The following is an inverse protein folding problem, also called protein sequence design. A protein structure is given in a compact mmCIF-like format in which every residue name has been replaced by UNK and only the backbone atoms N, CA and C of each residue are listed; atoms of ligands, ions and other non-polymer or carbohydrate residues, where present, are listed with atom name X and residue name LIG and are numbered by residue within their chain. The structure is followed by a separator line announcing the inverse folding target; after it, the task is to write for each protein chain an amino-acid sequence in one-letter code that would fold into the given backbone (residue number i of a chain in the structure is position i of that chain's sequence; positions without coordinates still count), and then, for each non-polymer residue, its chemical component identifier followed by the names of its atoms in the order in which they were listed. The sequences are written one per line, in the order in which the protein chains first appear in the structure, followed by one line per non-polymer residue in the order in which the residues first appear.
data_IF_488863957421
#
_entry.id   IF_488863957421
#
_cell.length_a   1.000
_cell.length_b   1.000
_cell.length_c   1.000
_cell.angle_alpha   90.00
_cell.angle_beta   90.00
_cell.angle_gamma   90.00
#
_symmetry.space_group_name_H-M   'P 1'
#
loop_
_entity.id
_entity.type
_entity.pdbx_description
1 polymer ?
#
# COMPACT_ATOMS: atom_id res chain seq x y z
N UNK A 1 -31.10 69.55 10.57
CA UNK A 1 -32.91 69.88 11.37
C UNK A 1 -33.93 69.26 12.00
N UNK A 2 -33.96 68.55 12.63
CA UNK A 2 -35.38 69.06 13.56
C UNK A 2 -36.58 68.69 12.31
N UNK A 3 -37.80 67.82 12.37
CA UNK A 3 -38.84 67.88 13.49
C UNK A 3 -39.37 66.74 13.59
N UNK A 4 -39.72 66.16 14.91
CA UNK A 4 -40.85 65.60 15.39
C UNK A 4 -41.52 64.50 14.68
N UNK A 5 -42.55 63.53 15.71
CA UNK A 5 -43.29 62.97 16.24
C UNK A 5 -44.42 62.63 16.13
N UNK A 6 -45.16 61.50 16.21
CA UNK A 6 -46.62 61.13 16.65
C UNK A 6 -46.46 59.41 16.08
N UNK A 7 -46.45 58.05 17.24
CA UNK A 7 -47.38 57.58 17.98
C UNK A 7 -48.84 57.35 17.60
N UNK A 8 -49.14 56.66 17.26
CA UNK A 8 -50.50 56.30 17.71
C UNK A 8 -50.67 54.48 18.03
N UNK A 9 -51.45 54.38 19.36
CA UNK A 9 -51.76 52.74 20.13
C UNK A 9 -53.09 52.37 19.26
N UNK A 10 -53.40 51.75 18.30
CA UNK A 10 -54.84 50.57 18.52
C UNK A 10 -54.39 49.28 19.12
N UNK A 11 -55.58 48.57 19.84
CA UNK A 11 -56.12 47.59 20.50
C UNK A 11 -57.63 46.82 20.04
N UNK A 12 -57.54 45.82 20.02
CA UNK A 12 -57.27 44.51 20.34
C UNK A 12 -57.94 43.73 20.25
N UNK A 13 -57.09 42.25 20.38
CA UNK A 13 -58.44 40.88 21.01
C UNK A 13 -59.19 40.11 19.37
N UNK A 14 -58.25 38.66 19.74
CA UNK A 14 -59.07 37.61 19.26
C UNK A 14 -60.03 37.34 18.07
N UNK A 15 -59.34 35.96 17.10
CA UNK A 15 -60.70 35.17 17.10
C UNK A 15 -59.93 33.93 16.91
N UNK A 16 -60.11 32.56 17.78
CA UNK A 16 -59.83 31.30 17.03
C UNK A 16 -60.97 30.92 16.32
N UNK A 17 -60.98 30.70 15.05
CA UNK A 17 -62.18 29.21 14.39
C UNK A 17 -61.40 29.15 12.97
N UNK A 18 -60.96 27.32 13.20
CA UNK A 18 -61.62 26.67 11.77
C UNK A 18 -61.93 27.33 10.59
N UNK A 19 -60.67 26.68 9.89
CA UNK A 19 -60.99 26.91 8.32
C UNK A 19 -60.49 25.33 7.60
N UNK A 20 -61.33 24.04 7.00
CA UNK A 20 -60.84 23.27 6.13
C UNK A 20 -59.51 22.14 6.35
N UNK A 21 -59.69 21.17 7.07
CA UNK A 21 -59.06 19.61 6.86
C UNK A 21 -58.97 19.91 5.15
N UNK A 22 -57.76 19.85 5.03
CA UNK A 22 -57.06 19.53 3.14
C UNK A 22 -56.06 18.49 3.60
N UNK A 23 -56.23 17.32 3.14
CA UNK A 23 -55.69 15.66 2.84
C UNK A 23 -54.04 16.13 2.73
N UNK A 24 -53.18 16.52 3.12
CA UNK A 24 -51.71 16.08 3.06
C UNK A 24 -51.49 14.83 3.08
N UNK A 25 -51.76 14.18 2.04
CA UNK A 25 -51.09 12.54 1.68
C UNK A 25 -49.27 12.80 1.96
N UNK A 26 -48.89 11.90 3.27
CA UNK A 26 -47.94 11.30 3.78
C UNK A 26 -47.45 10.70 2.90
N UNK A 27 -46.94 11.23 1.55
CA UNK A 27 -46.03 10.53 0.73
C UNK A 27 -44.48 10.52 1.67
N UNK A 28 -44.31 9.20 2.47
CA UNK A 28 -43.03 9.01 3.07
C UNK A 28 -42.44 8.58 1.75
N UNK A 29 -41.94 9.40 1.40
CA UNK A 29 -40.77 9.03 0.25
C UNK A 29 -39.86 8.23 0.87
N UNK A 30 -39.73 6.64 0.33
CA UNK A 30 -38.85 5.46 0.64
C UNK A 30 -37.86 5.68 -0.68
N UNK A 31 -37.26 6.67 0.13
CA UNK A 31 -35.89 6.44 -0.37
C UNK A 31 -35.32 5.41 -0.05
N UNK A 32 -34.97 4.36 -0.36
CA UNK A 32 -33.90 3.01 0.20
C UNK A 32 -32.81 3.88 -0.11
N UNK A 33 -32.16 4.05 1.40
CA UNK A 33 -30.72 4.58 1.45
C UNK A 33 -30.03 2.90 0.52
N UNK A 34 -29.95 2.85 -0.46
CA UNK A 34 -29.08 2.05 -0.82
C UNK A 34 -27.76 2.57 -0.77
N UNK A 35 -27.27 2.19 0.59
CA UNK A 35 -25.76 1.88 0.96
C UNK A 35 -25.29 1.00 0.12
N UNK A 36 -24.78 1.66 -1.40
CA UNK A 36 -23.78 1.04 -1.67
C UNK A 36 -22.62 0.77 -1.07
N UNK A 37 -22.53 0.07 -0.13
CA UNK A 37 -21.33 -0.54 0.55
C UNK A 37 -21.08 -1.38 -0.92
N UNK A 38 -20.19 -0.62 -1.77
CA UNK A 38 -19.22 -0.99 -2.86
C UNK A 38 -18.49 -1.96 -2.33
N UNK A 39 -18.66 -3.44 -2.76
CA UNK A 39 -18.02 -4.73 -2.05
C UNK A 39 -16.27 -3.98 -2.80
N UNK A 40 -15.56 -3.54 -1.74
CA UNK A 40 -14.37 -3.11 -2.33
C UNK A 40 -13.46 -4.55 -2.20
N UNK A 41 -13.16 -5.29 -3.61
CA UNK A 41 -12.50 -6.57 -3.61
C UNK A 41 -11.04 -6.48 -2.99
N UNK A 42 -11.62 -7.00 -1.95
CA UNK A 42 -10.07 -7.18 -0.40
C UNK A 42 -8.89 -7.69 -1.45
N UNK A 43 -7.71 -6.72 -1.69
CA UNK A 43 -6.15 -7.52 -2.33
C UNK A 43 -6.34 -8.67 -1.32
N UNK A 44 -5.30 -9.15 -2.41
CA UNK A 44 -4.99 -10.33 -1.89
C UNK A 44 -3.08 -10.02 -0.63
N UNK A 45 -3.99 -10.35 0.60
CA UNK A 45 -3.07 -10.35 1.07
C UNK A 45 -1.66 -11.59 1.24
N UNK A 46 -0.59 -10.58 1.27
CA UNK A 46 0.91 -11.53 0.87
C UNK A 46 1.56 -12.61 2.09
N UNK A 47 0.34 -12.42 2.76
CA UNK A 47 0.94 -13.19 4.58
C UNK A 47 0.61 -14.82 3.91
N UNK A 48 1.52 -15.44 4.49
CA UNK A 48 1.67 -16.65 4.77
C UNK A 48 1.47 -17.20 6.23
N UNK A 49 0.90 -18.34 6.30
CA UNK A 49 0.18 -18.57 7.89
C UNK A 49 2.04 -19.17 8.37
N UNK A 50 1.89 -19.99 9.47
CA UNK A 50 3.19 -20.72 9.68
C UNK A 50 2.42 -22.17 9.10
N UNK A 51 3.42 -22.89 9.06
CA UNK A 51 3.72 -24.21 8.27
C UNK A 51 2.50 -24.31 6.91
N UNK A 52 1.84 -22.90 6.60
CA UNK A 52 1.01 -23.15 5.23
C UNK A 52 2.55 -23.02 3.99
N UNK A 53 2.38 -23.77 2.76
CA UNK A 53 3.26 -23.62 1.62
C UNK A 53 2.48 -22.67 0.59
N UNK A 54 2.88 -22.26 0.01
CA UNK A 54 3.01 -21.18 -0.78
C UNK A 54 1.35 -21.66 -2.03
N UNK A 55 1.60 -22.75 -2.30
CA UNK A 55 0.17 -23.32 -3.04
C UNK A 55 -0.71 -23.42 -1.94
N UNK A 56 -0.98 -23.46 -0.92
CA UNK A 56 -2.04 -23.19 0.17
C UNK A 56 -2.28 -22.50 0.47
N UNK A 57 -1.59 -21.65 0.59
CA UNK A 57 -2.08 -19.84 0.88
C UNK A 57 -2.51 -19.41 -0.75
N UNK A 58 -2.23 -19.63 -2.01
CA UNK A 58 -3.01 -19.26 -2.62
C UNK A 58 -4.23 -20.19 -2.72
N UNK A 59 -4.34 -21.34 -2.77
CA UNK A 59 -5.66 -22.25 -2.28
C UNK A 59 -6.84 -21.30 -1.30
N UNK A 60 -6.21 -20.86 -0.14
CA UNK A 60 -6.81 -19.71 0.74
C UNK A 60 -7.28 -18.76 0.21
N UNK A 61 -6.60 -17.84 -0.58
CA UNK A 61 -7.21 -16.63 -1.11
C UNK A 61 -7.64 -17.14 -2.30
N UNK A 62 -7.71 -18.13 -3.19
CA UNK A 62 -8.95 -18.34 -4.07
C UNK A 62 -10.24 -19.04 -3.72
N UNK A 63 -10.53 -19.70 -2.46
CA UNK A 63 -11.50 -20.24 -2.35
C UNK A 63 -12.40 -19.10 -1.56
N UNK A 64 -11.62 -17.83 -0.91
CA UNK A 64 -12.31 -16.72 -0.76
C UNK A 64 -12.94 -15.93 -1.87
N UNK A 65 -13.37 -16.03 -2.95
CA UNK A 65 -13.20 -15.37 -3.61
C UNK A 65 -14.54 -15.82 -4.36
N UNK A 66 -15.36 -15.40 -4.97
CA UNK A 66 -16.53 -16.11 -6.04
C UNK A 66 -16.15 -17.01 -7.11
N UNK A 67 -16.69 -18.12 -7.46
CA UNK A 67 -16.30 -18.70 -8.61
C UNK A 67 -15.66 -18.21 -9.87
N UNK A 68 -16.70 -17.31 -10.29
CA UNK A 68 -16.71 -16.33 -11.23
C UNK A 68 -15.39 -15.62 -11.92
N UNK A 69 -14.70 -15.04 -10.15
CA UNK A 69 -13.60 -14.77 -10.21
C UNK A 69 -12.45 -15.63 -10.78
N UNK A 70 -12.19 -16.37 -10.08
CA UNK A 70 -11.75 -17.89 -10.70
C UNK A 70 -11.23 -18.18 -11.89
N UNK A 71 -12.02 -18.33 -12.54
CA UNK A 71 -12.09 -18.58 -14.25
C UNK A 71 -11.18 -17.19 -15.32
N UNK A 72 -11.36 -16.37 -14.33
CA UNK A 72 -10.95 -15.58 -15.06
C UNK A 72 -9.19 -14.72 -14.54
N UNK A 73 -9.66 -15.30 -13.49
CA UNK A 73 -7.53 -15.48 -12.87
C UNK A 73 -6.75 -15.73 -13.90
N UNK A 74 -7.22 -16.83 -14.16
CA UNK A 74 -6.05 -17.68 -15.15
C UNK A 74 -6.29 -17.02 -16.68
N UNK A 75 -7.43 -16.56 -17.09
CA UNK A 75 -8.01 -15.70 -18.44
C UNK A 75 -6.97 -14.14 -18.93
N UNK A 76 -6.62 -13.98 -17.45
CA UNK A 76 -6.48 -12.38 -17.36
C UNK A 76 -5.01 -11.63 -17.65
N UNK A 77 -3.72 -12.82 -18.21
CA UNK A 77 -2.55 -12.59 -18.05
C UNK A 77 -2.26 -11.65 -16.79
N UNK A 78 -2.48 -12.30 -15.53
CA UNK A 78 -2.22 -11.85 -14.44
C UNK A 78 -0.62 -11.94 -14.10
N UNK A 79 -0.18 -11.57 -12.98
CA UNK A 79 1.13 -11.82 -12.69
C UNK A 79 1.29 -13.28 -12.33
N UNK A 80 0.34 -13.69 -11.31
CA UNK A 80 0.17 -15.32 -10.92
C UNK A 80 -0.15 -15.94 -12.41
N UNK A 81 -0.39 -15.83 -13.61
CA UNK A 81 -0.64 -16.44 -14.66
C UNK A 81 0.23 -16.03 -15.45
N UNK A 82 1.48 -15.39 -15.25
CA UNK A 82 2.33 -15.24 -15.87
C UNK A 82 4.13 -15.25 -15.53
N UNK A 83 3.94 -15.75 -13.91
CA UNK A 83 5.31 -16.04 -13.78
C UNK A 83 5.90 -17.25 -14.19
N UNK A 84 7.04 -17.23 -14.24
CA UNK A 84 8.08 -18.03 -15.04
C UNK A 84 9.34 -18.47 -13.68
N UNK A 85 9.86 -19.22 -14.18
CA UNK A 85 11.25 -19.65 -12.88
C UNK A 85 12.39 -18.36 -13.41
N UNK A 86 13.25 -17.82 -12.43
CA UNK A 86 13.89 -17.49 -12.38
C UNK A 86 14.80 -16.74 -13.58
N UNK A 87 15.36 -17.51 -14.32
CA UNK A 87 16.48 -17.90 -15.26
C UNK A 87 15.39 -17.59 -16.45
N UNK A 88 14.27 -17.28 -16.87
CA UNK A 88 13.25 -17.46 -17.90
C UNK A 88 12.54 -15.80 -17.77
N UNK A 89 12.92 -15.36 -16.86
CA UNK A 89 11.89 -13.87 -16.75
C UNK A 89 12.80 -12.74 -18.06
N UNK A 90 11.79 -12.47 -18.67
CA UNK A 90 12.31 -11.32 -19.86
C UNK A 90 11.95 -9.84 -19.06
N UNK A 91 12.97 -8.90 -18.90
CA UNK A 91 13.81 -7.65 -18.17
C UNK A 91 13.71 -6.58 -19.50
N UNK A 92 12.60 -6.93 -20.67
CA UNK A 92 13.05 -5.95 -22.02
C UNK A 92 12.34 -4.98 -21.33
N UNK A 93 10.97 -5.13 -20.42
CA UNK A 93 9.97 -3.80 -19.92
C UNK A 93 11.06 -3.01 -19.26
N UNK A 94 11.52 -3.38 -18.49
CA UNK A 94 12.21 -3.07 -17.62
C UNK A 94 13.19 -1.76 -17.39
N UNK A 95 12.38 -0.32 -17.47
CA UNK A 95 12.95 1.38 -17.53
C UNK A 95 13.99 1.23 -17.74
N UNK A 96 15.21 1.84 -18.06
CA UNK A 96 16.23 2.03 -17.80
C UNK A 96 16.73 3.40 -17.04
N UNK A 97 17.24 3.75 -15.96
CA UNK A 97 17.83 4.60 -15.71
C UNK A 97 19.52 5.33 -16.26
N UNK A 98 19.33 6.61 -16.26
CA UNK A 98 20.54 7.25 -16.77
C UNK A 98 22.09 6.97 -16.08
N UNK A 99 21.48 7.21 -14.79
CA UNK A 99 22.65 7.39 -13.62
C UNK A 99 22.57 6.48 -12.51
N UNK A 100 23.88 6.07 -11.61
CA UNK A 100 23.89 5.29 -10.53
C UNK A 100 22.66 6.35 -9.45
N UNK A 101 23.41 7.57 -9.55
CA UNK A 101 22.62 8.92 -8.69
C UNK A 101 21.37 8.72 -8.85
N UNK A 102 21.02 8.71 -10.02
CA UNK A 102 19.04 9.26 -10.18
C UNK A 102 18.58 7.96 -9.52
N UNK A 103 19.17 6.74 -10.05
CA UNK A 103 18.32 5.27 -9.06
C UNK A 103 18.28 5.46 -7.72
N UNK A 104 19.63 6.35 -7.20
CA UNK A 104 20.00 6.26 -5.80
C UNK A 104 19.28 7.37 -5.13
N UNK A 105 18.93 8.78 -5.88
CA UNK A 105 18.27 9.30 -5.52
C UNK A 105 16.47 8.95 -5.65
N UNK A 106 16.08 8.16 -6.62
CA UNK A 106 14.83 7.25 -6.88
C UNK A 106 14.55 6.34 -5.17
N UNK A 107 15.31 5.63 -4.93
CA UNK A 107 15.52 5.04 -3.63
C UNK A 107 15.19 5.74 -2.79
N UNK A 108 16.13 6.66 -2.36
CA UNK A 108 15.96 7.78 -1.02
C UNK A 108 14.81 8.51 -1.08
N UNK A 109 13.91 8.42 -2.44
CA UNK A 109 12.79 9.45 -2.67
C UNK A 109 11.69 8.72 -1.75
N UNK A 110 11.49 7.36 -2.53
CA UNK A 110 10.45 6.27 -2.24
C UNK A 110 10.93 6.31 -0.47
N UNK A 111 12.09 6.45 0.39
CA UNK A 111 12.01 5.52 1.42
C UNK A 111 12.31 6.35 2.42
N UNK A 112 12.95 7.68 2.22
CA UNK A 112 12.20 8.84 2.91
C UNK A 112 11.31 10.00 2.65
N UNK A 113 10.47 10.49 2.11
CA UNK A 113 9.53 11.26 1.98
C UNK A 113 8.84 10.93 2.60
N UNK A 114 8.30 11.82 3.88
CA UNK A 114 7.01 12.02 4.83
C UNK A 114 5.74 12.77 3.39
N UNK A 115 4.90 11.44 3.32
CA UNK A 115 3.59 12.59 2.09
C UNK A 115 2.28 11.97 2.31
N UNK A 116 2.18 11.04 3.53
CA UNK A 116 0.86 10.39 4.46
C UNK A 116 0.62 11.11 5.55
N UNK A 117 -0.90 10.41 6.15
CA UNK A 117 -1.18 11.32 7.58
C UNK A 117 -2.04 10.07 7.65
N UNK A 118 -1.80 9.60 8.60
CA UNK A 118 -2.63 9.23 9.53
C UNK A 118 -4.40 9.57 10.27
N UNK A 119 -5.15 9.48 9.62
CA UNK A 119 -6.24 10.13 10.63
C UNK A 119 -6.66 10.56 11.45
N UNK A 120 -6.18 9.54 12.41
CA UNK A 120 -5.41 9.35 14.23
C UNK A 120 -4.76 10.55 14.49
N UNK A 121 -3.62 10.49 13.72
CA UNK A 121 -2.62 11.90 13.69
C UNK A 121 -2.24 12.32 12.76
N UNK A 122 -3.09 13.52 12.47
CA UNK A 122 -3.09 14.56 11.12
C UNK A 122 -1.32 14.86 11.11
N UNK A 123 -0.69 15.49 12.68
CA UNK A 123 -0.18 16.60 12.68
C UNK A 123 1.77 15.15 12.63
N UNK A 124 1.60 14.20 12.57
CA UNK A 124 2.55 13.45 12.60
C UNK A 124 2.75 13.04 10.99
N UNK A 125 3.53 13.46 10.14
CA UNK A 125 3.52 12.91 8.62
C UNK A 125 4.37 11.76 8.87
N UNK A 126 3.93 10.54 7.84
CA UNK A 126 4.30 9.32 7.53
C UNK A 126 5.21 8.96 6.20
N UNK A 127 6.31 8.39 6.13
CA UNK A 127 6.53 7.80 4.94
C UNK A 127 5.76 6.64 5.03
N UNK A 128 5.84 5.75 3.43
CA UNK A 128 5.50 4.39 3.57
C UNK A 128 5.64 3.71 4.29
N UNK A 129 4.80 2.72 4.38
CA UNK A 129 5.10 1.31 5.51
C UNK A 129 6.26 0.51 5.50
N UNK A 130 7.44 0.63 5.48
CA UNK A 130 8.67 0.12 5.07
C UNK A 130 8.92 -0.51 6.25
N UNK A 131 8.50 -0.36 7.62
CA UNK A 131 8.61 -0.95 8.84
C UNK A 131 8.11 -2.30 9.03
N UNK A 132 6.76 -2.22 8.19
CA UNK A 132 5.62 -3.11 8.65
C UNK A 132 6.17 -4.39 7.53
N UNK A 133 6.51 -5.64 7.75
CA UNK A 133 6.76 -5.97 6.22
C UNK A 133 6.36 -7.45 6.10
N UNK A 134 4.99 -7.60 7.65
CA UNK A 134 4.19 -8.88 7.17
C UNK A 134 3.01 -9.00 5.87
N UNK A 135 2.77 -7.57 5.79
CA UNK A 135 1.89 -7.38 4.92
C UNK A 135 2.21 -6.08 3.62
N UNK A 136 1.52 -5.74 2.61
CA UNK A 136 1.36 -4.42 2.45
C UNK A 136 2.07 -4.35 1.18
N UNK A 137 3.09 -5.25 0.75
CA UNK A 137 4.13 -4.52 -0.59
C UNK A 137 3.46 -4.28 -1.44
N UNK A 138 2.54 -4.36 -2.11
CA UNK A 138 1.67 -4.22 -3.41
C UNK A 138 1.05 -2.81 -3.37
N UNK A 139 0.57 -2.41 -2.25
CA UNK A 139 0.38 -1.15 -1.54
C UNK A 139 1.94 -0.41 -1.43
N UNK A 140 3.04 -0.63 -0.88
CA UNK A 140 4.34 0.18 -1.28
C UNK A 140 5.02 0.44 -2.44
N UNK A 141 4.92 -0.90 -3.21
CA UNK A 141 5.08 -0.84 -4.48
C UNK A 141 4.59 0.54 -5.14
N UNK A 142 2.93 0.10 -5.32
CA UNK A 142 2.50 1.18 -5.86
C UNK A 142 2.89 2.67 -5.54
N UNK A 143 2.85 3.17 -4.35
CA UNK A 143 3.06 4.26 -3.89
C UNK A 143 4.73 4.60 -3.77
N UNK A 144 5.37 3.84 -4.47
CA UNK A 144 6.96 4.43 -4.65
C UNK A 144 6.53 4.74 -6.45
N UNK A 145 5.88 4.12 -6.97
CA UNK A 145 5.25 4.13 -8.33
C UNK A 145 4.57 5.72 -8.48
N UNK A 146 3.96 5.55 -7.45
CA UNK A 146 2.88 6.97 -7.43
C UNK A 146 3.87 8.57 -7.11
N UNK A 147 5.23 8.14 -6.20
CA UNK A 147 5.70 9.23 -5.64
C UNK A 147 7.02 9.51 -6.48
N UNK A 148 7.34 8.38 -7.20
CA UNK A 148 8.18 8.61 -8.57
C UNK A 148 7.57 9.77 -9.59
N UNK A 149 6.44 9.16 -10.36
CA UNK A 149 5.27 9.55 -11.09
C UNK A 149 5.60 10.66 -10.85
N UNK A 150 4.88 11.47 -9.76
CA UNK A 150 4.80 13.24 -9.15
C UNK A 150 5.91 13.77 -8.82
N UNK A 151 6.76 13.56 -9.13
CA UNK A 151 8.40 13.70 -9.10
C UNK A 151 9.23 14.13 -10.53
N UNK A 152 8.53 13.45 -11.61
CA UNK A 152 9.13 13.49 -12.63
C UNK A 152 10.37 12.29 -12.75
N UNK A 153 10.46 11.58 -11.98
CA UNK A 153 11.35 10.48 -12.04
C UNK A 153 11.12 9.39 -13.43
N UNK A 154 11.97 8.54 -13.47
CA UNK A 154 11.41 7.27 -14.65
C UNK A 154 10.74 6.49 -13.59
N UNK A 155 9.43 5.77 -13.97
CA UNK A 155 8.91 5.13 -13.11
C UNK A 155 8.61 3.49 -13.45
N UNK A 156 9.31 3.13 -12.61
CA UNK A 156 9.50 1.98 -12.19
C UNK A 156 8.70 0.79 -12.68
N UNK A 157 9.20 -0.43 -13.28
CA UNK A 157 8.70 -1.65 -13.97
C UNK A 157 8.15 -2.58 -12.22
N UNK A 158 7.47 -3.16 -12.27
CA UNK A 158 6.90 -4.35 -10.93
C UNK A 158 7.33 -5.64 -11.05
N UNK A 159 8.32 -5.65 -10.12
CA UNK A 159 8.76 -7.97 -10.52
C UNK A 159 7.88 -8.06 -9.05
N UNK A 160 7.30 -9.41 -9.59
CA UNK A 160 6.17 -10.22 -8.49
C UNK A 160 6.97 -11.14 -8.12
N UNK A 161 7.61 -11.99 -7.87
CA UNK A 161 7.97 -13.54 -6.86
C UNK A 161 6.77 -13.96 -6.23
N UNK A 162 7.36 -15.34 -6.33
CA UNK A 162 5.98 -16.28 -5.74
C UNK A 162 6.82 -17.44 -5.19
N UNK A 163 6.62 -17.59 -3.61
CA UNK A 163 6.96 -18.98 -3.92
C UNK A 163 6.40 -19.45 -1.99
N UNK A 164 7.45 -19.91 -1.74
CA UNK A 164 7.13 -19.85 0.05
C UNK A 164 8.60 -19.06 0.31
N UNK A 165 8.14 -17.87 0.52
CA UNK A 165 9.34 -16.48 0.65
C UNK A 165 9.30 -16.53 2.22
N UNK A 166 10.35 -15.69 2.62
CA UNK A 166 10.77 -15.75 3.74
C UNK A 166 11.84 -14.37 4.13
N UNK A 167 11.69 -14.00 5.28
CA UNK A 167 12.92 -12.73 5.53
C UNK A 167 12.69 -12.67 6.83
N UNK A 168 14.31 -12.76 7.30
CA UNK A 168 14.54 -12.38 8.32
C UNK A 168 14.74 -10.83 8.73
N UNK A 169 13.72 -10.24 9.70
CA UNK A 169 14.18 -8.77 9.81
C UNK A 169 13.67 -8.19 11.84
N UNK A 170 14.41 -7.28 12.16
CA UNK A 170 13.92 -6.98 13.21
C UNK A 170 12.73 -6.24 13.55
N UNK A 171 11.78 -6.28 12.17
CA UNK A 171 10.52 -5.13 12.80
C UNK A 171 9.40 -6.68 12.44
N UNK A 172 9.78 -7.59 13.13
CA UNK A 172 8.47 -8.62 13.44
C UNK A 172 8.37 -9.49 14.70
N UNK A 173 7.76 -9.84 15.19
CA UNK A 173 7.72 -10.19 16.85
C UNK A 173 8.28 -11.49 16.60
N UNK A 174 8.58 -12.51 15.30
CA UNK A 174 9.28 -13.78 15.48
C UNK A 174 10.61 -13.55 14.87
N UNK A 175 10.95 -12.41 14.37
CA UNK A 175 12.32 -12.35 13.85
C UNK A 175 11.92 -12.42 12.80
N UNK A 176 11.04 -13.24 12.12
CA UNK A 176 10.98 -13.44 10.37
C UNK A 176 9.47 -13.00 10.22
N UNK A 177 9.60 -12.99 9.00
CA UNK A 177 8.44 -13.12 8.06
C UNK A 177 8.25 -14.38 6.98
N UNK A 178 6.94 -14.88 6.80
CA UNK A 178 6.95 -15.73 5.43
C UNK A 178 5.68 -15.28 5.08
N UNK A 179 5.76 -14.84 3.31
CA UNK A 179 4.50 -14.67 2.35
C UNK A 179 4.68 -16.17 1.08
N UNK A 180 3.62 -15.80 0.46
CA UNK A 180 2.93 -16.59 -0.84
C UNK A 180 3.79 -15.83 -2.13
N UNK A 181 3.31 -14.47 -1.99
CA UNK A 181 4.38 -13.87 -2.92
C UNK A 181 5.11 -12.43 -2.14
N UNK A 182 5.86 -11.45 -3.00
CA UNK A 182 5.84 -10.63 -2.92
C UNK A 182 6.34 -9.62 -4.03
N UNK A 183 5.97 -8.18 -3.89
CA UNK A 183 6.41 -7.48 -5.47
C UNK A 183 6.80 -6.07 -4.90
N UNK A 184 8.28 -5.65 -5.65
CA UNK A 184 8.43 -4.47 -5.32
C UNK A 184 8.96 -3.58 -6.55
N UNK A 185 9.29 -2.24 -7.09
CA UNK A 185 10.03 -1.78 -7.53
C UNK A 185 11.08 -1.70 -8.11
N UNK A 186 11.24 -2.26 -10.02
CA UNK A 186 13.10 -2.48 -10.64
C UNK A 186 12.97 -1.69 -11.42
N UNK A 187 14.35 -1.01 -11.72
CA UNK A 187 15.19 -0.44 -13.04
C UNK A 187 15.80 -0.95 -13.54
N UNK A 188 16.45 -0.88 -14.77
CA UNK A 188 17.54 -0.77 -15.33
C UNK A 188 18.64 0.27 -15.40
N UNK A 189 20.31 -0.59 -15.13
CA UNK A 189 20.80 0.24 -14.86
C UNK A 189 22.14 -0.60 -15.78
N UNK A 190 23.02 0.09 -16.16
CA UNK A 190 23.78 -0.21 -17.63
C UNK A 190 23.57 -1.71 -17.78
N UNK A 191 22.65 -2.31 -18.00
CA UNK A 191 21.96 -3.46 -17.98
C UNK A 191 21.94 -4.48 -17.17
N UNK A 192 22.24 -4.30 -16.08
CA UNK A 192 21.87 -4.78 -14.74
C UNK A 192 20.55 -3.96 -13.86
N UNK A 193 19.57 -4.67 -13.53
CA UNK A 193 18.45 -4.90 -13.14
C UNK A 193 18.86 -4.61 -11.33
N UNK A 194 18.05 -3.31 -11.05
CA UNK A 194 18.28 -3.29 -9.01
C UNK A 194 16.76 -3.21 -8.87
N UNK A 195 16.26 -3.25 -7.24
CA UNK A 195 15.42 -3.74 -7.17
C UNK A 195 15.30 -2.62 -6.12
N UNK A 196 14.16 -1.97 -5.73
CA UNK A 196 14.01 -0.76 -5.02
C UNK A 196 13.04 -0.34 -3.76
N UNK A 197 13.53 -1.41 -2.72
CA UNK A 197 12.79 -2.03 -1.80
C UNK A 197 13.32 -1.82 -0.45
N UNK A 198 12.59 -0.82 0.53
CA UNK A 198 13.59 -0.28 1.75
C UNK A 198 13.04 -1.46 2.83
N UNK A 199 12.08 -2.38 2.54
CA UNK A 199 11.43 -3.23 3.41
C UNK A 199 12.47 -4.21 4.06
N UNK A 200 12.96 -4.59 2.82
CA UNK A 200 14.00 -5.59 2.00
C UNK A 200 15.56 -5.03 3.06
N UNK A 201 16.09 -3.79 2.12
CA UNK A 201 17.41 -3.23 2.89
C UNK A 201 16.94 -2.21 2.76
N UNK A 202 16.93 -1.33 3.95
CA UNK A 202 16.36 -0.18 3.68
C UNK A 202 18.16 1.11 3.39
N UNK A 203 19.17 0.50 3.17
CA UNK A 203 20.27 0.98 2.94
C UNK A 203 20.62 1.76 1.16
N UNK A 204 19.98 1.09 0.30
CA UNK A 204 20.14 1.18 -1.01
C UNK A 204 19.44 0.57 -1.63
N UNK A 205 19.62 0.81 -3.49
CA UNK A 205 18.72 -0.03 -4.22
C UNK A 205 19.63 -1.62 -4.29
N UNK A 206 18.91 -2.23 -4.11
CA UNK A 206 19.82 -3.94 -4.33
C UNK A 206 19.75 -4.49 -5.83
N UNK A 207 20.85 -5.67 -5.99
CA UNK A 207 20.75 -6.37 -7.14
C UNK A 207 19.85 -7.24 -6.96
N UNK A 208 19.10 -7.48 -8.28
CA UNK A 208 18.25 -8.54 -8.22
C UNK A 208 18.30 -9.61 -7.40
N UNK A 209 19.33 -10.34 -8.14
CA UNK A 209 19.72 -11.97 -7.37
C UNK A 209 19.44 -11.65 -5.65
N UNK A 210 20.44 -10.67 -5.50
CA UNK A 210 21.02 -10.59 -3.78
C UNK A 210 18.96 -10.44 -2.97
N UNK A 211 18.27 -9.64 -3.56
CA UNK A 211 16.79 -9.86 -3.35
C UNK A 211 15.99 -10.68 -3.30
N UNK A 212 16.33 -11.95 -4.50
CA UNK A 212 16.01 -12.77 -4.66
C UNK A 212 16.53 -13.96 -3.53
N UNK A 213 17.51 -13.82 -3.08
CA UNK A 213 18.28 -14.01 -1.89
C UNK A 213 18.04 -13.42 -0.55
N UNK A 214 17.60 -12.88 -0.15
CA UNK A 214 17.31 -11.90 1.02
C UNK A 214 15.62 -12.12 1.46
N UNK A 215 15.14 -12.77 0.32
CA UNK A 215 13.30 -13.09 0.57
C UNK A 215 13.27 -14.58 0.35
N UNK A 216 14.05 -15.32 -0.04
CA UNK A 216 13.48 -16.94 0.31
C UNK A 216 14.74 -17.64 -0.45
N UNK A 217 14.56 -19.50 -0.94
CA UNK A 217 15.55 -19.65 -1.57
C UNK A 217 15.28 -19.50 -3.58
N UNK A 218 16.12 -19.17 -4.09
CA UNK A 218 16.08 -18.83 -5.31
C UNK A 218 15.46 -19.63 -6.61
N UNK A 219 15.90 -21.42 -6.06
CA UNK A 219 15.36 -22.13 -7.42
C UNK A 219 14.12 -22.89 -7.15
N UNK A 220 13.38 -22.26 -5.71
CA UNK A 220 11.97 -22.65 -5.35
C UNK A 220 10.90 -21.23 -5.72
N UNK A 221 11.54 -20.11 -6.29
CA UNK A 221 10.45 -19.39 -6.77
C UNK A 221 10.51 -19.00 -7.98
N UNK A 222 9.44 -18.49 -8.70
CA UNK A 222 9.02 -18.19 -9.89
C UNK A 222 8.87 -16.82 -9.87
N UNK A 223 8.96 -16.02 -10.86
CA UNK A 223 8.63 -14.51 -10.82
C UNK A 223 8.28 -13.75 -12.28
N UNK A 224 7.94 -12.63 -12.46
CA UNK A 224 7.54 -11.84 -13.63
C UNK A 224 7.54 -10.38 -13.54
N UNK A 225 7.66 -9.67 -14.45
CA UNK A 225 8.37 -8.34 -14.55
C UNK A 225 6.45 -7.83 -14.96
N UNK A 226 5.72 -6.81 -14.55
CA UNK A 226 4.36 -6.30 -14.91
C UNK A 226 5.12 -5.01 -14.73
N UNK A 227 4.07 -4.45 -15.68
CA UNK A 227 3.71 -3.00 -15.36
C UNK A 227 3.46 -2.58 -14.27
N UNK A 228 3.95 -1.00 -14.33
CA UNK A 228 4.11 -0.05 -13.01
C UNK A 228 2.75 -0.34 -12.63
N UNK A 229 1.57 0.02 -13.31
CA UNK A 229 0.12 0.22 -12.40
C UNK A 229 -0.25 -1.12 -12.37
N UNK A 230 0.13 -2.24 -12.46
CA UNK A 230 -0.65 -3.88 -11.82
C UNK A 230 -0.53 -3.55 -10.45
N UNK A 231 -1.77 -3.95 -9.33
CA UNK A 231 -1.85 -3.66 -8.12
C UNK A 231 -1.43 -4.94 -7.01
N UNK A 232 -1.99 -6.05 -7.39
CA UNK A 232 -1.76 -7.56 -7.01
C UNK A 232 -1.73 -8.39 -8.00
N UNK A 233 -1.60 -9.70 -7.33
CA UNK A 233 -1.32 -10.80 -8.24
C UNK A 233 -2.30 -11.15 -9.66
N UNK A 234 -3.23 -10.81 -9.10
CA UNK A 234 -4.40 -11.11 -9.58
C UNK A 234 -5.20 -9.86 -10.93
N UNK A 235 -4.36 -8.80 -10.55
CA UNK A 235 -4.71 -7.74 -11.78
C UNK A 235 -3.95 -8.28 -12.85
N UNK A 236 -3.99 -7.41 -13.98
CA UNK A 236 -3.62 -7.80 -15.35
C UNK A 236 -2.30 -7.40 -15.41
N UNK A 237 -1.03 -7.81 -15.72
CA UNK A 237 -0.17 -7.61 -15.79
C UNK A 237 0.80 -6.73 -16.66
N UNK A 238 0.07 -6.32 -17.71
CA UNK A 238 0.32 -5.30 -18.84
C UNK A 238 -0.56 -4.35 -19.08
N UNK A 239 -2.19 -4.11 -18.20
CA UNK A 239 -2.99 -3.04 -17.89
C UNK A 239 -1.89 -1.74 -17.36
N UNK A 240 -1.56 -0.87 -18.22
CA UNK A 240 -1.62 0.52 -17.50
C UNK A 240 -2.70 1.67 -17.27
N UNK A 241 -3.12 0.80 -16.24
CA UNK A 241 -4.28 2.04 -15.62
C UNK A 241 -4.10 2.61 -13.91
N UNK A 242 -4.48 3.78 -13.66
CA UNK A 242 -4.50 4.04 -12.23
C UNK A 242 -5.45 4.14 -11.16
N UNK A 243 -6.17 3.05 -12.13
CA UNK A 243 -7.53 2.57 -11.14
C UNK A 243 -7.26 2.47 -9.72
N UNK A 244 -6.44 1.75 -9.19
CA UNK A 244 -6.03 1.55 -7.77
C UNK A 244 -5.02 2.32 -7.28
N UNK A 245 -4.65 3.64 -7.75
CA UNK A 245 -4.47 4.37 -6.70
C UNK A 245 -4.51 4.81 -5.60
N UNK A 246 -6.00 5.36 -5.46
CA UNK A 246 -7.01 5.54 -4.48
C UNK A 246 -6.46 4.01 -3.51
N UNK A 247 -6.69 3.24 -4.15
CA UNK A 247 -6.58 1.82 -3.41
C UNK A 247 -5.60 1.88 -2.47
N UNK A 248 -4.69 1.68 -2.98
CA UNK A 248 -3.15 2.09 -2.22
C UNK A 248 -2.52 3.01 -1.61
N UNK A 249 -3.37 3.72 -1.72
CA UNK A 249 -3.19 4.88 -0.55
C UNK A 249 -4.28 4.04 0.68
N UNK A 250 -5.21 3.84 0.62
CA UNK A 250 -6.79 3.71 1.67
C UNK A 250 -5.50 2.32 2.43
N UNK A 251 -5.28 1.37 1.74
CA UNK A 251 -4.66 0.23 1.83
C UNK A 251 -3.14 0.42 2.91
N UNK A 252 -2.68 1.37 2.39
CA UNK A 252 -1.25 2.04 3.15
C UNK A 252 -1.85 2.30 4.30
N UNK A 253 -3.19 3.70 4.30
CA UNK A 253 -3.15 4.46 5.91
C UNK A 253 -3.57 2.99 6.70
N UNK A 254 -4.33 2.29 6.38
CA UNK A 254 -4.09 0.84 7.33
C UNK A 254 -2.67 0.06 7.75
N UNK A 255 -1.75 -0.07 6.70
CA UNK A 255 -0.92 -0.69 7.28
C UNK A 255 0.22 0.60 8.13
N UNK A 256 -0.05 1.78 7.86
CA UNK A 256 0.75 3.01 9.01
C UNK A 256 0.30 2.59 10.31
N UNK A 257 -1.19 2.33 10.89
CA UNK A 257 -1.63 1.90 11.90
C UNK A 257 -0.75 0.80 12.44
N UNK A 258 -0.79 -0.69 12.11
CA UNK A 258 0.00 -1.68 11.89
C UNK A 258 1.38 -1.55 12.42
N UNK A 259 2.34 -0.81 11.41
CA UNK A 259 3.47 -0.48 11.38
C UNK A 259 3.80 0.50 12.94
N UNK A 260 2.68 1.47 13.56
CA UNK A 260 2.80 1.86 14.44
C UNK A 260 2.41 0.91 15.89
N UNK A 261 1.52 0.21 15.77
CA UNK A 261 1.62 -0.62 16.72
C UNK A 261 2.71 -2.02 16.52
N UNK A 262 3.12 -2.14 15.54
CA UNK A 262 4.38 -3.34 15.65
C UNK A 262 5.44 -2.51 16.22
N UNK A 263 6.40 -1.36 15.96
CA UNK A 263 6.92 -0.64 16.40
C UNK A 263 6.82 -0.63 17.98
N UNK A 264 5.54 -0.39 18.13
CA UNK A 264 5.52 -0.37 20.08
C UNK A 264 5.38 -1.73 20.37
N UNK A 265 4.86 -2.33 19.80
CA UNK A 265 4.81 -4.05 20.30
C UNK A 265 6.24 -4.58 20.47
N UNK A 266 7.37 -4.36 19.55
CA UNK A 266 8.66 -4.09 19.69
C UNK A 266 9.26 -3.26 20.98
N UNK A 267 9.09 -2.60 21.53
CA UNK A 267 9.47 -2.06 22.66
C UNK A 267 10.29 -0.54 22.29
N UNK A 268 10.41 0.01 20.57
CA UNK A 268 10.86 0.92 20.10
C UNK A 268 9.24 1.97 20.68
N UNK A 269 10.08 3.28 20.59
CA UNK A 269 9.04 4.91 20.62
C UNK A 269 8.77 5.14 19.10
N UNK A 270 7.57 4.97 18.26
CA UNK A 270 7.13 4.70 17.26
C UNK A 270 7.25 5.94 16.96
N UNK A 271 7.37 7.24 17.35
CA UNK A 271 7.42 8.68 17.26
C UNK A 271 8.93 8.97 16.96
N UNK A 272 9.67 8.07 17.36
CA UNK A 272 11.23 8.58 17.05
C UNK A 272 11.35 7.74 15.92
N UNK A 273 11.05 6.94 15.70
CA UNK A 273 11.58 5.39 15.00
C UNK A 273 11.23 5.70 13.68
N UNK A 274 9.18 6.32 13.72
CA UNK A 274 8.76 6.33 12.29
C UNK A 274 8.73 7.81 11.76
N UNK A 275 9.51 8.75 12.70
CA UNK A 275 9.23 9.97 12.88
C UNK A 275 11.38 10.39 12.21
N UNK A 276 11.75 11.45 12.94
CA UNK A 276 13.13 12.22 12.64
C UNK A 276 14.28 11.03 12.90
N UNK A 277 14.29 10.03 13.45
CA UNK A 277 15.22 9.46 13.46
C UNK A 277 15.16 7.44 13.12
N UNK A 278 14.46 7.39 11.91
CA UNK A 278 14.33 6.45 11.31
C UNK A 278 15.47 5.11 11.47
N UNK A 279 15.62 3.78 11.04
CA UNK A 279 16.60 3.31 11.51
C UNK A 279 18.00 3.00 10.50
N UNK A 280 17.61 3.87 8.62
CA UNK A 280 18.96 4.14 7.96
C UNK A 280 19.59 5.18 8.14
N UNK A 281 18.87 5.97 9.40
CA UNK A 281 19.45 7.47 9.12
C UNK A 281 20.76 7.04 10.23
N UNK A 282 20.71 6.02 11.00
CA UNK A 282 22.39 5.57 11.51
C UNK A 282 23.40 6.68 12.56
N UNK A 283 23.04 6.98 13.22
CA UNK A 283 24.12 7.25 14.00
C UNK A 283 25.51 7.06 13.81
N UNK A 284 26.53 7.93 13.35
CA UNK A 284 27.75 7.30 13.10
C UNK A 284 28.93 6.96 13.90
N UNK A 285 28.01 6.62 15.33
CA UNK A 285 29.21 6.84 16.63
C UNK A 285 28.18 5.79 17.40
N UNK A 286 27.78 4.11 16.43
CA UNK A 286 27.94 3.59 17.48
C UNK A 286 27.57 2.19 16.75
N UNK A 287 28.89 1.00 16.01
CA UNK A 287 28.68 -0.04 15.57
C UNK A 287 28.88 -1.25 16.92
N UNK A 288 28.33 -0.77 17.93
CA UNK A 288 28.05 -1.37 19.02
C UNK A 288 27.12 -1.89 19.45
N UNK A 289 26.11 -1.58 19.40
CA UNK A 289 24.48 -2.01 20.36
C UNK A 289 23.71 -3.26 19.62
N UNK A 290 24.24 -3.80 18.44
CA UNK A 290 23.70 -5.14 17.95
C UNK A 290 24.94 -6.58 18.05
N UNK A 291 24.94 -6.59 19.46
CA UNK A 291 26.27 -7.55 19.95
C UNK A 291 24.77 -8.17 21.20
N UNK A 292 24.04 -8.93 20.92
CA UNK A 292 23.11 -9.44 21.83
C UNK A 292 21.69 -10.20 21.02
N UNK A 293 21.55 -11.54 21.06
CA UNK A 293 21.98 -12.05 21.58
C UNK A 293 21.84 -13.61 20.70
N UNK A 294 23.28 -14.28 21.35
CA UNK A 294 23.16 -15.85 20.86
C UNK A 294 22.33 -16.53 22.09
#
# INVERSE_FOLDING_TARGET
MSRTTKIGKISTNYKYSRIAMKKIAIILSLFPFLICCGLANATASQKRLPGESYQDAVKRIINNKPQNELKMLIARGTPYSKKVSLQKIDYSTVPKVSSYDEMTNMFNLIRDTRFLYSPDKPDFQRRISWLYPDDGCFARAALSRIKLDSEHFVIPAKIFVFGDLEMQTPYSSEGTVSWWYHVSAVVNYMGTIYVLDPAAKPEGPMLIDDWYNKIGIMDKMEAVVCNPYTYDPFDRCYDATNKTDNKALNDQLKYLDKEWVRIESLGFDPSVLLGDNPPWIGDMRNSTLLSYKS
#
